data_IF_917996870919
#
_entry.id   IF_917996870919
#
_cell.length_a   1.000
_cell.length_b   1.000
_cell.length_c   1.000
_cell.angle_alpha   90.00
_cell.angle_beta   90.00
_cell.angle_gamma   90.00
#
_symmetry.space_group_name_H-M   'P 1'
#
loop_
_entity.id
_entity.type
_entity.pdbx_description
1 polymer ?
#
# COMPACT_ATOMS: atom_id res chain seq x y z
N UNK A 1 25.01 -13.27 6.97
CA UNK A 1 25.09 -11.81 7.93
C UNK A 1 22.58 -11.90 8.06
N UNK A 2 22.52 -12.59 7.12
CA UNK A 2 20.85 -13.31 7.01
C UNK A 2 20.21 -13.63 8.23
N UNK A 3 20.40 -13.80 9.20
CA UNK A 3 19.88 -14.39 10.40
C UNK A 3 19.48 -12.62 11.17
N UNK A 4 20.18 -11.77 11.46
CA UNK A 4 19.29 -10.66 11.82
C UNK A 4 18.62 -10.16 10.66
N UNK A 5 18.89 -10.12 9.67
CA UNK A 5 18.07 -9.29 8.32
C UNK A 5 16.73 -10.55 8.93
N UNK A 6 16.83 -11.60 8.46
CA UNK A 6 15.25 -12.38 8.24
C UNK A 6 14.50 -11.78 9.91
N UNK A 7 15.48 -11.83 11.31
CA UNK A 7 14.56 -11.27 12.53
C UNK A 7 14.47 -9.95 12.19
N UNK A 8 14.72 -8.92 12.14
CA UNK A 8 14.14 -7.57 11.82
C UNK A 8 12.97 -7.58 10.94
N UNK A 9 13.05 -7.90 9.82
CA UNK A 9 12.44 -8.05 8.21
C UNK A 9 11.73 -9.24 8.08
N UNK A 10 11.74 -10.17 8.94
CA UNK A 10 10.77 -11.27 9.05
C UNK A 10 11.30 -12.16 7.77
N UNK A 11 11.36 -11.52 6.49
CA UNK A 11 11.66 -11.80 5.05
C UNK A 11 13.22 -12.46 5.09
N UNK A 12 13.37 -13.25 3.94
CA UNK A 12 14.48 -13.21 3.45
C UNK A 12 15.10 -12.25 2.64
N UNK A 13 16.59 -12.11 2.92
CA UNK A 13 16.73 -10.87 1.79
C UNK A 13 16.61 -10.92 0.31
N UNK A 14 16.67 -12.54 -0.03
CA UNK A 14 16.53 -12.65 -1.42
C UNK A 14 15.08 -12.07 -1.96
N UNK A 15 13.99 -11.66 -1.43
CA UNK A 15 12.84 -11.44 -1.32
C UNK A 15 12.56 -10.05 -1.71
N UNK A 16 13.62 -9.29 -1.33
CA UNK A 16 13.84 -7.68 -1.30
C UNK A 16 14.67 -7.43 -2.57
N UNK A 17 15.32 -8.25 -3.28
CA UNK A 17 16.15 -8.45 -4.55
C UNK A 17 15.26 -9.02 -5.76
N UNK A 18 14.58 -9.56 -5.65
CA UNK A 18 13.16 -9.35 -6.78
C UNK A 18 12.02 -8.60 -6.62
N UNK A 19 12.02 -7.69 -5.38
CA UNK A 19 10.74 -7.35 -5.26
C UNK A 19 11.31 -6.11 -5.45
N UNK A 20 10.33 -4.81 -6.07
CA UNK A 20 10.96 -3.38 -6.28
C UNK A 20 10.07 -2.70 -4.99
N UNK A 21 11.03 -1.92 -4.31
CA UNK A 21 10.36 -0.79 -3.47
C UNK A 21 9.55 0.38 -3.56
N UNK A 22 8.19 0.14 -2.96
CA UNK A 22 7.77 1.17 -3.26
C UNK A 22 7.08 1.80 -2.41
N UNK A 23 6.19 3.05 -2.09
CA UNK A 23 5.48 3.64 -1.36
C UNK A 23 4.15 2.93 -1.61
N UNK A 24 3.32 2.68 -0.68
CA UNK A 24 1.95 2.06 -1.19
C UNK A 24 0.89 3.39 -0.65
N UNK A 25 1.60 4.60 -0.61
CA UNK A 25 0.35 5.43 -0.24
C UNK A 25 0.51 6.66 -1.54
N UNK A 26 -0.82 6.36 -1.40
CA UNK A 26 -1.38 7.26 -2.90
C UNK A 26 -0.88 8.66 -2.92
N UNK A 27 0.09 9.00 -2.05
CA UNK A 27 1.04 10.12 -2.39
C UNK A 27 1.59 10.40 -3.66
N UNK A 28 1.61 11.38 -4.82
CA UNK A 28 2.95 11.34 -5.72
C UNK A 28 4.29 11.94 -4.92
N UNK A 29 5.40 11.46 -5.90
CA UNK A 29 6.37 11.40 -5.58
C UNK A 29 6.94 13.21 -4.82
N UNK A 30 6.16 13.55 -5.73
CA UNK A 30 6.24 15.38 -5.03
C UNK A 30 6.42 15.81 -4.06
N UNK A 31 5.17 15.29 -3.81
CA UNK A 31 4.52 15.12 -2.24
C UNK A 31 5.50 14.90 -0.77
N UNK A 32 6.02 13.60 -1.74
CA UNK A 32 7.07 13.11 -0.74
C UNK A 32 8.31 14.07 -0.58
N UNK A 33 8.86 14.66 -1.88
CA UNK A 33 9.81 15.29 -1.50
C UNK A 33 9.67 17.06 -0.97
N UNK A 34 8.52 17.23 -1.08
CA UNK A 34 8.09 18.18 -0.11
C UNK A 34 7.92 18.07 1.04
N UNK A 35 7.21 16.86 2.06
CA UNK A 35 7.32 16.28 3.09
C UNK A 35 8.99 15.87 3.44
N UNK A 36 10.06 15.89 2.43
CA UNK A 36 11.25 15.62 3.09
C UNK A 36 12.04 16.84 3.49
N UNK A 37 11.58 17.87 2.39
CA UNK A 37 11.93 19.33 2.28
C UNK A 37 11.86 20.12 3.77
N UNK A 38 10.32 20.12 4.07
CA UNK A 38 9.31 20.51 5.03
C UNK A 38 9.57 20.13 6.35
N UNK A 39 10.50 18.73 6.75
CA UNK A 39 10.86 18.02 7.84
C UNK A 39 12.41 19.19 7.93
N UNK A 40 13.41 18.95 6.84
CA UNK A 40 14.60 19.72 6.63
C UNK A 40 14.67 20.84 7.20
N UNK A 41 13.41 21.36 6.96
CA UNK A 41 13.41 22.96 7.59
C UNK A 41 13.32 23.07 8.92
N UNK A 42 11.86 22.88 9.27
CA UNK A 42 11.79 22.17 10.67
C UNK A 42 12.55 22.02 11.48
N UNK A 43 13.95 20.93 11.25
CA UNK A 43 15.39 20.39 11.95
C UNK A 43 16.15 21.96 12.05
N UNK A 44 15.81 22.74 10.71
CA UNK A 44 17.26 24.28 10.76
C UNK A 44 16.48 25.01 11.07
N UNK A 45 14.45 25.15 11.68
CA UNK A 45 13.93 26.35 12.34
C UNK A 45 14.41 25.86 14.13
N UNK A 46 14.11 24.64 14.36
CA UNK A 46 14.28 24.24 15.63
C UNK A 46 15.64 24.63 15.65
N UNK A 47 16.89 24.35 15.42
CA UNK A 47 18.05 24.62 15.81
C UNK A 47 18.33 26.65 15.92
N UNK A 48 17.72 27.04 14.79
CA UNK A 48 17.75 28.55 14.84
C UNK A 48 17.05 29.12 15.97
N UNK A 49 16.28 28.37 16.53
CA UNK A 49 15.16 29.11 17.54
C UNK A 49 15.45 28.53 18.60
N UNK A 50 15.99 27.51 19.11
CA UNK A 50 16.63 27.06 20.42
C UNK A 50 17.50 28.62 20.99
N UNK A 51 16.88 29.24 22.00
CA UNK A 51 17.95 30.40 22.65
C UNK A 51 18.69 29.91 23.75
N UNK A 52 18.45 28.63 24.22
CA UNK A 52 19.36 27.69 25.23
C UNK A 52 20.58 27.73 24.97
N UNK A 53 20.99 28.59 26.25
CA UNK A 53 23.04 28.34 26.52
C UNK A 53 23.80 26.58 26.66
N UNK A 54 22.64 25.73 25.98
CA UNK A 54 23.61 24.28 25.69
C UNK A 54 24.80 24.68 24.83
N UNK A 55 25.33 23.65 25.33
CA UNK A 55 26.70 23.41 24.13
C UNK A 55 26.08 23.09 23.34
N UNK A 56 26.66 23.60 21.95
CA UNK A 56 26.38 23.01 20.51
C UNK A 56 26.19 21.57 20.65
N UNK A 57 26.67 20.66 21.04
CA UNK A 57 27.02 19.26 20.74
C UNK A 57 25.81 18.49 21.58
N UNK A 58 25.17 18.71 22.53
CA UNK A 58 24.06 18.42 23.01
C UNK A 58 22.86 19.30 22.41
N UNK A 59 22.40 20.56 21.90
CA UNK A 59 21.46 20.82 21.06
C UNK A 59 20.81 20.13 19.60
N UNK A 60 22.80 19.71 18.85
CA UNK A 60 22.52 19.14 17.61
C UNK A 60 22.31 17.23 18.14
N UNK A 61 22.47 16.93 19.43
CA UNK A 61 21.98 15.70 19.34
C UNK A 61 20.57 15.66 19.61
N UNK A 62 20.07 16.48 20.54
CA UNK A 62 18.43 16.21 20.67
C UNK A 62 18.01 16.94 19.47
N UNK A 63 18.42 17.84 18.40
CA UNK A 63 17.31 18.26 17.30
C UNK A 63 17.55 17.32 16.34
N UNK A 64 18.60 16.47 16.06
CA UNK A 64 18.71 15.01 15.72
C UNK A 64 17.73 13.77 15.68
N UNK A 65 17.75 13.61 17.06
CA UNK A 65 16.95 12.88 18.05
C UNK A 65 15.40 13.48 17.53
N UNK A 66 15.11 14.39 17.83
CA UNK A 66 13.56 14.82 17.27
C UNK A 66 13.45 14.96 15.71
N UNK A 67 13.91 14.86 14.89
CA UNK A 67 14.16 15.36 13.38
C UNK A 67 14.04 13.53 13.12
N UNK A 68 14.93 12.46 13.42
CA UNK A 68 15.23 11.18 13.51
C UNK A 68 13.66 10.85 13.65
N UNK A 69 12.75 11.02 15.02
CA UNK A 69 11.57 10.35 15.27
C UNK A 69 10.78 10.66 14.47
N UNK A 70 10.87 12.17 13.99
CA UNK A 70 9.68 12.63 12.83
C UNK A 70 10.02 11.83 11.47
N UNK A 71 11.30 11.61 11.54
CA UNK A 71 11.88 11.14 9.92
C UNK A 71 10.99 9.19 10.13
N UNK A 72 11.50 8.91 11.10
CA UNK A 72 11.17 7.34 10.96
C UNK A 72 9.40 6.99 10.97
N UNK A 73 8.36 8.08 11.88
CA UNK A 73 6.99 8.14 12.18
C UNK A 73 6.44 8.59 10.48
N UNK A 74 7.49 9.05 9.46
CA UNK A 74 7.11 9.56 8.65
C UNK A 74 7.45 8.70 7.65
N UNK A 75 8.63 8.40 7.36
CA UNK A 75 8.68 7.14 7.08
C UNK A 75 7.51 5.47 7.23
N UNK A 76 7.49 5.07 8.28
CA UNK A 76 6.24 4.36 8.54
C UNK A 76 4.80 4.71 8.29
N UNK A 77 4.76 6.19 7.96
CA UNK A 77 3.23 6.33 7.37
C UNK A 77 3.04 6.55 5.40
N UNK A 78 4.55 6.74 5.10
CA UNK A 78 4.70 6.14 3.76
C UNK A 78 4.04 5.37 3.38
N UNK A 79 3.92 4.08 4.05
CA UNK A 79 3.87 2.35 3.81
C UNK A 79 5.20 2.39 3.37
N UNK A 80 6.25 1.86 3.18
CA UNK A 80 7.37 1.11 2.72
C UNK A 80 6.58 -0.51 2.30
N UNK A 81 6.44 -0.49 1.08
CA UNK A 81 5.85 -1.85 0.77
C UNK A 81 7.14 -2.34 -0.27
N UNK A 82 7.31 -3.99 -0.06
CA UNK A 82 7.71 -4.84 -1.33
C UNK A 82 6.73 -5.09 -2.09
N UNK A 83 6.65 -4.46 -3.37
CA UNK A 83 5.84 -5.56 -4.29
C UNK A 83 6.78 -6.03 -5.05
N UNK A 84 6.53 -7.48 -4.78
CA UNK A 84 6.35 -9.17 -5.56
C UNK A 84 5.56 -9.30 -6.46
N UNK A 85 6.01 -8.71 -7.73
CA UNK A 85 5.41 -8.78 -9.14
C UNK A 85 5.54 -10.45 -9.93
N UNK A 86 5.00 -11.02 -9.01
CA UNK A 86 4.94 -12.55 -8.91
C UNK A 86 3.71 -12.39 -10.31
N UNK A 87 4.55 -12.64 -10.90
CA UNK A 87 3.36 -12.98 -12.71
C UNK A 87 2.29 -14.18 -12.24
N UNK A 88 1.27 -14.09 -11.50
CA UNK A 88 0.28 -14.89 -11.54
C UNK A 88 -0.79 -14.83 -12.40
N UNK A 89 -0.41 -15.56 -13.87
CA UNK A 89 -1.51 -15.72 -14.95
C UNK A 89 -2.99 -15.84 -14.14
N UNK A 90 -3.58 -14.87 -13.67
CA UNK A 90 -4.84 -14.94 -13.21
C UNK A 90 -5.89 -15.02 -14.67
N UNK A 91 -5.60 -16.12 -15.02
CA UNK A 91 -6.68 -17.17 -15.90
C UNK A 91 -7.99 -17.25 -14.89
N UNK A 92 -9.26 -16.31 -14.65
CA UNK A 92 -10.27 -16.80 -14.26
C UNK A 92 -10.68 -17.55 -15.48
N UNK A 93 -10.56 -19.03 -15.30
CA UNK A 93 -10.88 -19.71 -16.18
C UNK A 93 -12.21 -20.40 -16.06
N UNK A 94 -13.27 -19.39 -16.29
CA UNK A 94 -14.80 -20.50 -16.26
C UNK A 94 -15.12 -20.93 -17.31
N UNK A 95 -15.47 -22.60 -16.87
CA UNK A 95 -16.01 -23.58 -17.57
C UNK A 95 -17.64 -23.47 -17.70
N UNK A 96 -18.03 -22.98 -19.67
CA UNK A 96 -19.43 -22.94 -19.27
C UNK A 96 -19.65 -24.32 -20.34
N UNK A 97 -20.06 -25.55 -19.27
CA UNK A 97 -20.90 -26.65 -19.86
C UNK A 97 -22.40 -26.37 -20.10
N UNK A 98 -23.05 -26.38 -21.15
CA UNK A 98 -24.11 -26.16 -21.47
C UNK A 98 -24.42 -27.45 -21.89
N UNK A 99 -25.43 -28.16 -20.95
CA UNK A 99 -26.32 -29.47 -21.26
C UNK A 99 -27.30 -29.00 -22.49
N UNK A 100 -27.20 -29.83 -23.24
CA UNK A 100 -28.58 -29.73 -24.33
C UNK A 100 -29.08 -30.96 -24.57
N UNK A 101 -29.43 -31.77 -23.04
CA UNK A 101 -29.89 -33.46 -23.29
C UNK A 101 -31.68 -32.71 -23.69
N UNK A 102 -31.74 -34.15 -23.74
CA UNK A 102 -33.71 -33.73 -24.25
C UNK A 102 -34.40 -33.95 -22.97
N UNK A 103 -34.08 -33.92 -22.08
CA UNK A 103 -34.60 -33.76 -20.81
C UNK A 103 -34.81 -32.33 -20.41
N UNK A 104 -33.53 -31.45 -20.67
CA UNK A 104 -34.13 -29.95 -20.63
C UNK A 104 -34.97 -29.56 -21.61
N UNK A 105 -35.78 -30.27 -22.51
CA UNK A 105 -36.28 -29.85 -23.36
C UNK A 105 -38.10 -29.67 -22.92
N UNK A 106 -38.23 -29.97 -20.99
CA UNK A 106 -39.69 -29.40 -20.76
C UNK A 106 -39.54 -28.19 -20.61
N UNK A 107 -40.36 -27.46 -21.17
CA UNK A 107 -40.59 -26.31 -20.50
C UNK A 107 -41.15 -25.90 -19.15
N UNK A 108 -40.29 -25.34 -18.25
CA UNK A 108 -40.33 -24.64 -17.08
C UNK A 108 -41.81 -23.57 -17.04
N UNK A 109 -42.84 -24.05 -16.60
CA UNK A 109 -44.29 -22.67 -16.57
C UNK A 109 -43.58 -21.28 -15.85
N UNK A 110 -42.68 -21.07 -15.27
CA UNK A 110 -41.91 -19.94 -14.69
C UNK A 110 -41.84 -18.55 -15.51
N UNK A 111 -41.57 -19.55 -16.78
CA UNK A 111 -41.13 -18.07 -17.95
C UNK A 111 -42.70 -17.68 -18.37
N UNK A 112 -43.47 -18.19 -17.96
CA UNK A 112 -45.17 -18.15 -18.41
C UNK A 112 -45.74 -16.47 -17.68
N UNK A 113 -45.40 -16.56 -16.58
CA UNK A 113 -45.88 -16.05 -15.34
C UNK A 113 -45.19 -13.67 -15.09
N UNK A 114 -44.83 -13.73 -16.59
CA UNK A 114 -44.27 -12.25 -16.47
C UNK A 114 -45.23 -11.56 -17.70
N UNK A 115 -45.93 -12.66 -18.66
CA UNK A 115 -46.92 -11.82 -19.73
C UNK A 115 -48.07 -11.73 -19.81
N UNK A 116 -48.61 -12.27 -18.38
CA UNK A 116 -50.08 -11.27 -17.74
C UNK A 116 -50.43 -10.05 -17.21
N UNK A 117 -49.71 -9.14 -17.75
CA UNK A 117 -49.38 -7.51 -17.05
C UNK A 117 -49.24 -6.66 -18.01
N UNK A 118 -49.41 -6.57 -19.33
CA UNK A 118 -49.51 -6.12 -20.07
C UNK A 118 -50.80 -5.53 -21.03
N UNK A 119 -52.06 -5.45 -20.39
CA UNK A 119 -52.91 -5.33 -21.02
C UNK A 119 -54.02 -4.76 -20.48
N UNK A 120 -54.41 -3.67 -19.73
CA UNK A 120 -55.63 -2.98 -19.06
C UNK A 120 -55.54 -1.39 -19.93
N UNK A 121 -56.69 -1.66 -20.39
CA UNK A 121 -56.85 -0.22 -21.53
C UNK A 121 -58.48 -0.21 -21.57
#
# INVERSE_FOLDING_TARGET
MDRWFEFLFKYQPIVFRRGEITFASGLSTEWMVFLLAGLLIIALLGYARTAAHLPTRTKLGLIALRTGLLWMLLFCLLRPAVHLSVVIPQRSFVALLVDDSQSMSIADEAALRDDDREVDC
#
